data_IF_615230230223
#
_entry.id   IF_615230230223
#
_cell.length_a   1.000
_cell.length_b   1.000
_cell.length_c   1.000
_cell.angle_alpha   90.00
_cell.angle_beta   90.00
_cell.angle_gamma   90.00
#
_symmetry.space_group_name_H-M   'P 1'
#
loop_
_entity.id
_entity.type
_entity.pdbx_description
1 polymer ?
#
# COMPACT_ATOMS: atom_id res chain seq x y z
N UNK A 1 12.87 1.53 -1.17
CA UNK A 1 14.11 0.38 -1.24
C UNK A 1 13.57 0.13 0.62
N UNK A 2 13.20 -1.09 0.58
CA UNK A 2 12.71 -1.40 2.02
C UNK A 2 13.93 -2.27 2.64
N UNK A 3 15.04 -2.96 1.87
CA UNK A 3 16.19 -3.91 2.49
C UNK A 3 16.86 -3.51 3.44
N UNK A 4 17.51 -2.45 3.37
CA UNK A 4 18.14 -1.27 4.43
C UNK A 4 17.55 -0.99 5.65
N UNK A 5 16.59 -0.77 5.42
CA UNK A 5 15.75 -0.56 6.74
C UNK A 5 15.42 -1.69 7.56
N UNK A 6 15.33 -3.12 7.34
CA UNK A 6 15.32 -3.82 7.62
C UNK A 6 16.60 -4.33 8.59
N UNK A 7 17.57 -4.36 7.70
CA UNK A 7 18.79 -4.19 8.43
C UNK A 7 18.72 -3.52 9.21
N UNK A 8 19.03 -2.06 9.48
CA UNK A 8 18.46 -0.89 10.29
C UNK A 8 18.28 -1.33 11.80
N UNK A 9 16.65 -1.89 11.42
CA UNK A 9 15.88 -2.88 12.17
C UNK A 9 16.62 -3.59 13.23
N UNK A 10 17.11 -4.45 12.20
CA UNK A 10 18.13 -5.52 12.92
C UNK A 10 19.10 -5.28 13.83
N UNK A 11 19.95 -4.28 13.87
CA UNK A 11 20.39 -3.48 14.73
C UNK A 11 19.71 -3.61 16.08
N UNK A 12 18.75 -3.08 16.16
CA UNK A 12 18.35 -2.61 17.62
C UNK A 12 17.84 -3.52 18.18
N UNK A 13 17.30 -5.20 17.38
CA UNK A 13 17.09 -5.87 18.06
C UNK A 13 18.48 -6.44 18.92
N UNK A 14 19.42 -6.63 18.65
CA UNK A 14 20.79 -7.00 19.04
C UNK A 14 21.00 -6.30 20.17
N UNK A 15 20.25 -4.94 20.14
CA UNK A 15 20.94 -3.98 21.34
C UNK A 15 22.40 -3.32 21.12
N UNK A 16 22.91 -3.80 20.00
CA UNK A 16 24.13 -3.00 19.64
C UNK A 16 24.92 -1.43 19.87
N UNK A 17 25.22 -0.82 20.15
CA UNK A 17 25.86 0.18 20.90
C UNK A 17 25.91 1.14 19.37
N UNK A 18 25.66 2.60 18.95
CA UNK A 18 25.93 3.21 18.10
C UNK A 18 27.40 3.32 17.68
N UNK A 19 28.20 2.84 18.36
CA UNK A 19 29.65 2.92 18.00
C UNK A 19 30.42 1.27 17.96
N UNK A 20 29.25 0.46 18.26
CA UNK A 20 29.48 -0.55 17.71
C UNK A 20 30.05 -1.66 16.24
N UNK A 21 30.74 -2.43 16.28
CA UNK A 21 30.82 -3.23 14.84
C UNK A 21 29.92 -3.87 14.92
N UNK A 22 28.82 -3.69 13.73
CA UNK A 22 27.88 -4.58 13.28
C UNK A 22 27.72 -6.19 13.26
N UNK A 23 27.15 -6.72 13.35
CA UNK A 23 27.47 -8.16 13.69
C UNK A 23 27.79 -8.61 11.79
N UNK A 24 28.85 -9.65 11.41
CA UNK A 24 28.75 -9.68 10.23
C UNK A 24 28.03 -10.41 9.57
N UNK A 25 27.01 -11.10 9.93
CA UNK A 25 26.00 -11.34 9.31
C UNK A 25 24.95 -9.96 8.58
N UNK A 26 25.09 -8.97 9.11
CA UNK A 26 24.70 -7.97 8.81
C UNK A 26 25.15 -7.04 7.70
N UNK A 27 26.45 -7.04 8.41
CA UNK A 27 27.34 -6.25 7.36
C UNK A 27 27.68 -6.73 5.95
N UNK A 28 27.39 -8.29 5.77
CA UNK A 28 27.34 -8.74 4.70
C UNK A 28 26.16 -8.42 3.86
N UNK A 29 24.92 -8.55 4.30
CA UNK A 29 23.90 -8.71 3.48
C UNK A 29 24.18 -6.55 3.34
N UNK A 30 24.19 -6.12 4.15
CA UNK A 30 24.59 -4.74 3.72
C UNK A 30 24.97 -4.13 2.37
N UNK A 31 26.43 -4.38 2.60
CA UNK A 31 27.56 -4.63 1.27
C UNK A 31 27.08 -5.04 0.32
N UNK A 32 26.10 -6.56 0.28
CA UNK A 32 25.33 -7.20 -0.72
C UNK A 32 24.59 -6.32 -1.52
N UNK A 33 23.83 -5.94 -0.33
CA UNK A 33 22.88 -4.53 -1.00
C UNK A 33 23.51 -3.45 -1.74
N UNK A 34 24.43 -2.33 -1.07
CA UNK A 34 24.98 -1.69 -1.91
C UNK A 34 25.76 -1.66 -2.74
N UNK A 35 26.40 -3.12 -3.10
CA UNK A 35 26.76 -3.42 -4.56
C UNK A 35 25.81 -3.48 -5.88
N UNK A 36 24.85 -3.84 -5.47
CA UNK A 36 23.42 -3.66 -6.00
C UNK A 36 23.34 -2.36 -6.31
N UNK A 37 23.47 -1.07 -5.69
CA UNK A 37 23.20 0.21 -6.03
C UNK A 37 23.03 0.70 -7.62
N UNK A 38 24.31 0.18 -8.51
CA UNK A 38 24.81 -0.04 -9.55
C UNK A 38 23.54 0.14 -10.60
N UNK A 39 22.86 -0.66 -10.09
CA UNK A 39 21.36 -0.77 -11.30
C UNK A 39 20.60 0.45 -11.40
N UNK A 40 20.29 0.94 -10.60
CA UNK A 40 19.49 2.38 -10.20
C UNK A 40 19.49 3.47 -11.17
N UNK A 41 21.10 3.25 -11.29
CA UNK A 41 21.59 4.30 -12.39
C UNK A 41 20.99 4.24 -13.67
N UNK A 42 20.74 3.11 -14.13
CA UNK A 42 20.10 3.02 -15.38
C UNK A 42 18.26 3.07 -15.56
N UNK A 43 17.65 3.30 -13.99
CA UNK A 43 16.32 3.35 -13.98
C UNK A 43 16.13 5.13 -13.78
N UNK A 44 15.34 5.40 -15.31
CA UNK A 44 14.94 6.60 -15.78
C UNK A 44 13.31 6.64 -15.37
N UNK A 45 12.84 7.11 -14.62
CA UNK A 45 11.16 7.77 -14.92
C UNK A 45 11.49 9.22 -14.98
N UNK A 46 10.29 9.22 -15.93
CA UNK A 46 9.97 10.78 -16.96
C UNK A 46 9.48 11.56 -15.52
N UNK A 47 9.65 12.65 -15.37
CA UNK A 47 8.97 13.94 -14.71
C UNK A 47 7.63 14.18 -15.36
N UNK A 48 7.58 14.68 -16.02
CA UNK A 48 6.62 14.87 -17.04
C UNK A 48 5.10 13.92 -17.10
N UNK A 49 4.61 14.08 -16.75
CA UNK A 49 3.55 13.07 -16.65
C UNK A 49 2.48 13.08 -17.64
N UNK A 50 2.72 13.59 -18.83
CA UNK A 50 2.19 13.18 -20.37
C UNK A 50 1.06 13.54 -20.36
N UNK A 51 0.58 14.56 -19.45
CA UNK A 51 -1.05 14.81 -19.41
C UNK A 51 -1.13 16.05 -20.54
N UNK A 52 -1.96 15.61 -21.64
CA UNK A 52 -3.49 16.56 -22.74
C UNK A 52 -4.33 17.16 -21.69
N UNK A 53 -4.97 18.41 -22.45
CA UNK A 53 -6.33 19.22 -21.39
C UNK A 53 -7.18 18.49 -21.69
N UNK A 54 -6.87 17.36 -22.98
CA UNK A 54 -8.32 16.58 -23.17
C UNK A 54 -8.30 15.09 -22.75
N UNK A 55 -7.09 14.82 -21.71
CA UNK A 55 -6.91 13.73 -21.34
C UNK A 55 -7.95 12.98 -19.90
N UNK A 56 -8.49 11.98 -20.21
CA UNK A 56 -9.28 11.72 -19.46
C UNK A 56 -8.28 11.22 -18.02
N UNK A 57 -8.50 11.38 -16.85
CA UNK A 57 -7.23 11.42 -15.94
C UNK A 57 -7.50 10.53 -14.85
N UNK A 58 -6.95 9.19 -14.18
CA UNK A 58 -7.19 8.90 -12.67
C UNK A 58 -6.47 8.65 -12.42
N UNK A 59 -6.31 8.33 -10.80
CA UNK A 59 -5.28 8.19 -9.70
C UNK A 59 -6.02 6.60 -9.33
N UNK A 60 -4.64 5.73 -9.52
CA UNK A 60 -4.62 4.70 -8.89
C UNK A 60 -3.70 4.59 -7.27
N UNK A 61 -4.47 4.57 -6.73
CA UNK A 61 -3.57 3.66 -5.44
C UNK A 61 -3.77 2.57 -5.17
N UNK A 62 -2.76 1.82 -4.76
CA UNK A 62 -1.96 0.32 -3.90
C UNK A 62 -1.68 0.15 -3.06
N UNK A 63 -2.47 -0.57 -2.14
CA UNK A 63 -1.43 -0.77 -0.99
C UNK A 63 -1.55 -2.25 -0.71
N UNK A 64 -0.27 -2.58 -0.02
CA UNK A 64 -0.22 -4.12 0.62
C UNK A 64 0.42 -3.99 1.37
N UNK A 65 0.69 -5.40 2.33
CA UNK A 65 1.17 -5.34 3.56
C UNK A 65 1.67 -6.97 3.86
N UNK A 66 3.06 -6.73 4.07
CA UNK A 66 3.42 -8.25 4.76
C UNK A 66 3.96 -8.39 6.23
N UNK A 67 4.78 -9.51 6.86
CA UNK A 67 5.15 -9.69 8.19
C UNK A 67 6.43 -8.64 8.52
N UNK A 68 6.77 -7.92 7.59
CA UNK A 68 8.15 -7.28 7.42
C UNK A 68 8.01 -5.38 7.36
N UNK A 69 6.76 -5.37 6.43
CA UNK A 69 6.48 -3.94 5.67
C UNK A 69 4.88 -3.86 5.72
N UNK A 70 4.97 -2.40 5.45
CA UNK A 70 3.32 -2.30 4.59
C UNK A 70 3.68 -0.84 3.50
N UNK A 71 3.07 -0.99 2.62
CA UNK A 71 3.39 0.16 1.70
C UNK A 71 2.22 0.14 0.78
N UNK A 72 2.68 1.32 -0.19
CA UNK A 72 1.65 2.13 -1.28
C UNK A 72 2.17 2.83 -1.92
N UNK A 73 1.85 2.35 -3.22
CA UNK A 73 2.04 3.55 -4.70
C UNK A 73 1.05 3.98 -5.27
N UNK A 74 1.43 4.89 -5.95
CA UNK A 74 0.16 5.76 -6.85
C UNK A 74 0.55 5.46 -8.45
N UNK A 75 -0.33 5.38 -9.03
CA UNK A 75 0.16 5.80 -10.49
C UNK A 75 -1.21 6.57 -10.83
N UNK A 76 -0.63 7.48 -11.72
CA UNK A 76 -1.18 8.28 -12.95
C UNK A 76 -1.85 7.38 -13.83
N UNK A 77 -2.81 7.47 -14.59
CA UNK A 77 -3.49 6.82 -16.34
C UNK A 77 -4.24 7.76 -16.54
N UNK A 78 -3.76 8.30 -17.40
CA UNK A 78 -3.92 9.19 -18.83
C UNK A 78 -4.65 8.13 -20.00
N UNK A 79 -5.46 8.59 -20.01
CA UNK A 79 -6.46 8.22 -21.36
C UNK A 79 -6.37 9.38 -22.54
N UNK A 80 -5.96 9.06 -24.12
CA UNK A 80 -6.05 10.64 -24.99
C UNK A 80 -7.00 9.86 -25.64
N UNK A 81 -8.10 10.93 -26.41
CA UNK A 81 -9.00 10.85 -27.26
C UNK A 81 -8.04 9.86 -28.76
N UNK A 82 -7.33 9.32 -28.69
CA UNK A 82 -6.76 8.61 -29.87
C UNK A 82 -6.45 7.62 -28.99
N UNK A 83 -7.82 6.73 -27.85
CA UNK A 83 -7.26 5.38 -27.19
C UNK A 83 -5.74 5.26 -26.72
N UNK A 84 -5.06 5.48 -27.10
CA UNK A 84 -3.91 6.08 -26.22
C UNK A 84 -3.45 6.27 -24.53
N UNK A 85 -3.22 4.70 -24.15
CA UNK A 85 -3.32 4.90 -22.30
C UNK A 85 -1.64 4.76 -22.05
N UNK A 86 -1.72 5.84 -20.68
CA UNK A 86 0.03 5.66 -20.37
C UNK A 86 -0.55 5.58 -18.91
N UNK A 87 0.24 4.90 -18.87
CA UNK A 87 0.65 4.78 -16.50
C UNK A 87 1.72 5.38 -16.10
N UNK A 88 1.74 5.97 -15.34
CA UNK A 88 2.95 6.78 -14.45
C UNK A 88 3.29 6.44 -12.81
N UNK A 89 4.22 6.35 -12.52
CA UNK A 89 4.21 5.96 -11.29
C UNK A 89 4.47 7.86 -10.60
N UNK A 90 3.37 8.18 -9.40
CA UNK A 90 3.52 9.47 -9.34
C UNK A 90 4.51 9.49 -7.43
N UNK A 91 4.23 8.55 -6.81
CA UNK A 91 4.72 8.43 -5.42
C UNK A 91 4.57 7.21 -5.40
N UNK A 92 5.39 6.44 -4.45
CA UNK A 92 5.53 5.01 -3.46
C UNK A 92 6.01 5.51 -2.11
N UNK A 93 5.34 4.72 -1.18
CA UNK A 93 6.03 4.94 0.13
C UNK A 93 5.67 3.69 0.89
N UNK A 94 7.48 2.88 1.55
CA UNK A 94 7.03 1.59 2.22
C UNK A 94 7.77 1.68 3.64
N UNK A 95 7.17 1.37 4.74
CA UNK A 95 7.85 1.65 6.24
C UNK A 95 7.58 0.16 6.33
N UNK A 96 8.77 -0.29 7.28
CA UNK A 96 8.77 -1.35 7.88
C UNK A 96 7.88 -1.88 9.49
N UNK A 97 7.20 -3.07 9.64
CA UNK A 97 6.35 -2.84 10.58
C UNK A 97 6.61 -2.82 11.94
N UNK A 98 5.97 -2.49 13.00
CA UNK A 98 7.12 -1.96 14.17
C UNK A 98 7.13 -3.23 15.20
N UNK A 99 8.27 -3.28 15.76
CA UNK A 99 8.94 -4.16 16.66
C UNK A 99 7.98 -5.25 17.53
N UNK A 100 6.68 -4.41 17.59
CA UNK A 100 5.58 -5.25 18.83
C UNK A 100 4.84 -6.17 17.39
N UNK A 101 4.51 -7.40 18.01
CA UNK A 101 3.41 -8.34 17.53
C UNK A 101 2.25 -7.69 16.58
N UNK A 102 1.97 -7.02 15.19
CA UNK A 102 0.75 -6.37 15.00
C UNK A 102 0.43 -8.08 13.98
N UNK A 103 -0.91 -8.24 13.86
CA UNK A 103 -1.87 -9.64 12.77
C UNK A 103 -1.33 -8.96 11.48
N UNK A 104 -1.87 -8.96 10.52
CA UNK A 104 -1.39 -8.70 9.01
C UNK A 104 -2.95 -8.28 8.60
N UNK A 105 -4.07 -8.61 8.95
CA UNK A 105 -5.07 -7.70 8.87
C UNK A 105 -4.71 -5.68 9.54
N UNK A 106 -4.20 -5.91 10.44
CA UNK A 106 -3.71 -4.51 11.03
C UNK A 106 -2.54 -3.59 10.74
N UNK A 107 -1.84 -4.83 10.05
CA UNK A 107 -0.53 -4.04 9.31
C UNK A 107 -1.38 -3.95 7.57
N UNK A 108 -2.23 -4.50 6.90
CA UNK A 108 -3.33 -4.43 5.83
C UNK A 108 -3.61 -2.98 5.97
N UNK A 109 -4.06 -2.51 7.39
CA UNK A 109 -5.26 -1.70 7.39
C UNK A 109 -4.09 -0.55 7.95
N UNK A 110 -2.87 -0.44 7.99
CA UNK A 110 -2.03 0.54 8.33
C UNK A 110 -1.53 0.19 6.58
N UNK A 111 -1.24 0.05 6.16
CA UNK A 111 -1.16 0.10 4.63
C UNK A 111 -2.00 0.63 3.78
N UNK A 112 -3.61 0.83 3.87
CA UNK A 112 -4.75 1.03 3.33
C UNK A 112 -4.26 2.77 4.02
N UNK A 113 -4.35 3.08 5.36
CA UNK A 113 -4.00 4.57 5.99
C UNK A 113 -2.63 4.98 5.16
N UNK A 114 -1.71 4.41 5.14
CA UNK A 114 -0.98 5.26 4.58
C UNK A 114 -1.08 5.81 3.25
N UNK A 115 -1.66 5.02 2.24
CA UNK A 115 -2.10 4.91 0.87
C UNK A 115 -2.85 5.75 1.29
N UNK A 116 -4.08 6.35 1.93
CA UNK A 116 -5.09 7.30 1.98
C UNK A 116 -3.97 8.78 2.03
N UNK A 117 -3.27 8.77 3.02
CA UNK A 117 -2.48 9.41 3.10
C UNK A 117 -1.91 10.58 2.56
N UNK A 118 -1.04 9.02 1.24
CA UNK A 118 -0.36 9.34 0.15
C UNK A 118 -1.22 10.13 -0.85
N UNK A 119 -2.24 9.60 -1.15
CA UNK A 119 -2.99 10.02 -2.36
C UNK A 119 -3.71 11.85 -2.00
N UNK A 120 -3.66 11.78 -0.69
CA UNK A 120 -4.34 13.25 -0.40
C UNK A 120 -3.23 14.10 -0.54
N UNK A 121 -2.41 14.05 -0.33
CA UNK A 121 -0.50 14.16 -0.48
C UNK A 121 -0.65 14.70 -2.20
N UNK A 122 -0.55 13.84 -2.67
CA UNK A 122 -0.57 13.70 -4.21
C UNK A 122 -1.32 14.55 -5.01
N UNK A 123 -2.86 14.32 -4.32
CA UNK A 123 -4.07 15.07 -5.14
C UNK A 123 -4.17 16.70 -4.95
N UNK A 124 -3.60 17.14 -3.77
CA UNK A 124 -3.15 18.11 -3.30
C UNK A 124 -2.33 18.99 -4.62
N UNK A 125 -1.00 18.14 -4.50
CA UNK A 125 0.20 18.40 -5.27
C UNK A 125 -0.35 18.17 -6.69
N UNK A 126 -1.42 17.85 -7.24
CA UNK A 126 -1.58 18.03 -8.97
C UNK A 126 -2.62 19.22 -8.76
N UNK A 127 -3.52 19.64 -8.08
CA UNK A 127 -4.11 20.68 -8.30
C UNK A 127 -5.13 20.45 -9.31
N UNK A 128 -5.89 18.91 -9.59
CA UNK A 128 -6.69 18.39 -10.01
C UNK A 128 -8.05 18.19 -9.41
N UNK A 129 -9.01 18.81 -9.25
CA UNK A 129 -10.19 19.10 -8.56
C UNK A 129 -11.02 18.03 -8.89
N UNK A 130 -11.09 17.72 -10.24
CA UNK A 130 -12.18 16.48 -10.58
C UNK A 130 -11.19 15.37 -11.37
N UNK A 131 -10.67 14.49 -10.47
CA UNK A 131 -9.95 13.13 -10.99
C UNK A 131 -10.32 11.80 -10.62
N UNK A 132 -10.91 10.96 -11.39
CA UNK A 132 -11.36 10.13 -11.07
C UNK A 132 -10.27 9.05 -9.95
N UNK A 133 -10.97 8.54 -9.08
CA UNK A 133 -10.00 7.97 -8.24
C UNK A 133 -10.31 6.09 -7.92
N UNK A 134 -9.35 5.22 -7.54
CA UNK A 134 -9.45 4.11 -7.26
C UNK A 134 -8.04 3.72 -6.55
N UNK A 135 -8.75 3.06 -5.54
CA UNK A 135 -7.96 2.27 -4.16
C UNK A 135 -8.25 0.88 -4.12
N UNK A 136 -6.94 0.00 -4.34
CA UNK A 136 -6.94 -1.20 -4.88
C UNK A 136 -6.49 -2.06 -3.59
N UNK A 137 -6.16 -2.93 -3.08
CA UNK A 137 -6.09 -3.97 -1.58
C UNK A 137 -6.71 -5.34 -2.22
N UNK A 138 -5.34 -6.22 -1.57
CA UNK A 138 -5.68 -7.76 -1.60
C UNK A 138 -6.38 -7.90 -0.21
N UNK A 139 -6.53 -7.48 0.61
CA UNK A 139 -7.04 -7.41 1.99
C UNK A 139 -8.56 -7.53 1.69
N UNK A 140 -9.26 -8.77 1.74
CA UNK A 140 -10.86 -8.69 1.95
C UNK A 140 -11.24 -8.23 3.59
N UNK A 141 -10.45 -8.12 4.18
CA UNK A 141 -10.70 -7.99 5.43
C UNK A 141 -10.75 -6.61 5.62
N UNK A 142 -9.74 -5.89 5.68
CA UNK A 142 -9.63 -4.17 5.66
C UNK A 142 -10.24 -3.59 4.52
N UNK A 143 -11.35 -4.52 3.26
CA UNK A 143 -11.88 -3.74 2.36
C UNK A 143 -12.95 -3.84 3.20
N UNK A 144 -13.57 -4.80 3.91
CA UNK A 144 -14.83 -4.95 4.13
C UNK A 144 -14.97 -4.04 5.54
N UNK A 145 -13.71 -3.63 6.51
CA UNK A 145 -13.75 -2.72 7.82
C UNK A 145 -14.01 -1.33 6.86
N UNK A 146 -13.57 -1.05 5.88
CA UNK A 146 -13.69 0.35 5.10
C UNK A 146 -14.95 0.42 4.61
N UNK A 147 -15.88 -0.73 3.93
CA UNK A 147 -16.83 -0.11 3.65
C UNK A 147 -18.12 -0.08 4.40
N UNK A 148 -18.20 -1.60 5.52
CA UNK A 148 -19.17 -1.78 6.75
C UNK A 148 -19.47 -0.58 7.51
N UNK A 149 -20.06 -0.19 7.86
CA UNK A 149 -20.76 0.45 9.00
C UNK A 149 -20.97 -0.11 10.35
N UNK A 150 -19.76 -0.65 11.10
CA UNK A 150 -19.82 -1.00 12.36
C UNK A 150 -19.33 -0.54 13.07
N UNK A 151 -19.53 -1.33 14.85
CA UNK A 151 -18.35 -0.80 15.39
C UNK A 151 -17.38 -1.40 15.88
N UNK A 152 -16.58 -0.97 15.50
CA UNK A 152 -14.54 -2.09 15.04
C UNK A 152 -13.87 -0.84 16.40
N UNK A 153 -13.31 -1.95 17.29
CA UNK A 153 -12.12 -1.42 18.43
C UNK A 153 -11.76 -0.79 17.70
N UNK A 154 -11.04 0.09 19.23
CA UNK A 154 -10.48 1.65 18.75
C UNK A 154 -9.13 1.79 17.51
N UNK A 155 -8.36 0.43 17.62
CA UNK A 155 -7.18 0.92 16.41
C UNK A 155 -7.86 0.39 15.15
N UNK A 156 -8.83 -0.24 14.88
CA UNK A 156 -9.35 -0.41 13.30
C UNK A 156 -10.18 1.25 13.54
N UNK A 157 -11.48 1.57 14.20
CA UNK A 157 -11.58 2.51 13.78
C UNK A 157 -11.87 3.62 13.83
N UNK A 158 -10.39 4.32 14.44
CA UNK A 158 -9.65 5.31 14.20
C UNK A 158 -8.80 5.73 12.86
N UNK A 159 -8.57 4.32 12.67
CA UNK A 159 -7.69 4.29 10.74
C UNK A 159 -8.62 4.32 9.82
N UNK A 160 -9.86 3.77 9.95
CA UNK A 160 -11.44 3.40 9.51
C UNK A 160 -12.00 5.04 9.20
N UNK A 161 -12.01 5.77 10.25
CA UNK A 161 -12.60 6.99 10.34
C UNK A 161 -11.27 8.02 9.72
N UNK A 162 -10.34 7.96 9.87
CA UNK A 162 -9.35 9.07 9.06
C UNK A 162 -9.32 8.51 7.17
N UNK A 163 -9.41 7.13 7.00
CA UNK A 163 -9.62 6.46 5.95
C UNK A 163 -10.51 7.57 4.54
N UNK A 164 -11.52 7.11 5.99
CA UNK A 164 -13.27 7.87 5.02
C UNK A 164 -13.39 9.38 5.04
N UNK A 165 -12.27 10.00 5.73
CA UNK A 165 -11.68 11.23 5.65
C UNK A 165 -11.04 11.78 4.49
N UNK A 166 -10.60 11.09 3.88
CA UNK A 166 -9.51 11.16 2.99
C UNK A 166 -10.01 10.38 1.64
N UNK A 167 -10.71 9.82 1.99
CA UNK A 167 -11.54 8.69 0.46
C UNK A 167 -12.66 8.58 0.87
N UNK A 168 -13.09 8.35 -0.62
CA UNK A 168 -14.52 7.26 -0.65
C UNK A 168 -14.37 5.94 -0.97
N UNK A 169 -15.90 5.37 0.16
CA UNK A 169 -15.81 4.01 0.40
C UNK A 169 -15.65 3.12 -0.88
N UNK A 170 -16.59 3.87 -1.68
CA UNK A 170 -16.99 3.55 -2.68
C UNK A 170 -16.21 3.08 -4.29
N UNK A 171 -14.54 4.02 -3.55
CA UNK A 171 -13.51 3.60 -4.76
C UNK A 171 -12.58 3.07 -3.89
N UNK A 172 -12.74 2.09 -3.34
CA UNK A 172 -11.85 0.80 -3.12
C UNK A 172 -12.34 -0.52 -3.49
N UNK A 173 -12.05 -1.22 -3.84
CA UNK A 173 -11.68 -2.32 -4.61
C UNK A 173 -10.48 -3.57 -4.63
N UNK A 174 -10.80 -4.55 -4.22
CA UNK A 174 -10.27 -5.79 -3.82
C UNK A 174 -9.91 -6.49 -5.82
N UNK A 175 -8.39 -6.63 -5.16
CA UNK A 175 -7.64 -6.85 -6.44
C UNK A 175 -6.67 -8.14 -5.75
N UNK A 176 -6.60 -9.03 -7.29
CA UNK A 176 -5.42 -10.33 -6.27
C UNK A 176 -3.98 -9.73 -5.81
N UNK A 177 -3.52 -10.51 -5.46
CA UNK A 177 -2.24 -10.33 -4.61
C UNK A 177 -1.33 -10.30 -5.73
N UNK A 178 -1.13 -11.36 -6.42
CA UNK A 178 -0.28 -11.41 -7.91
C UNK A 178 -0.60 -9.94 -8.65
N UNK A 179 -1.41 -9.82 -8.96
CA UNK A 179 -1.90 -8.40 -9.81
C UNK A 179 -1.63 -6.72 -8.72
N UNK A 180 -1.23 -7.04 -7.98
CA UNK A 180 -0.90 -5.76 -6.77
C UNK A 180 0.30 -5.34 -6.99
N UNK A 181 0.71 -4.13 -7.54
CA UNK A 181 1.97 -4.12 -7.33
C UNK A 181 2.83 -2.99 -6.38
N UNK A 182 1.77 -3.37 -5.41
CA UNK A 182 2.33 -2.71 -3.89
C UNK A 182 2.80 -4.15 -3.14
N UNK A 183 3.06 -5.40 -3.42
CA UNK A 183 3.51 -6.44 -3.24
C UNK A 183 4.67 -6.08 -3.20
N UNK A 184 5.24 -6.18 -4.38
CA UNK A 184 6.91 -5.64 -4.64
C UNK A 184 7.50 -4.71 -3.41
N UNK A 185 6.80 -3.92 -3.05
CA UNK A 185 7.46 -2.89 -1.89
C UNK A 185 7.17 -3.19 -0.74
N UNK A 186 6.23 -4.52 -0.28
CA UNK A 186 6.14 -4.73 1.00
C UNK A 186 6.56 -5.81 1.45
N UNK A 187 7.43 -6.71 0.11
CA UNK A 187 8.09 -7.77 0.73
C UNK A 187 9.53 -7.28 -0.01
N UNK A 188 9.44 -6.30 -0.80
CA UNK A 188 10.87 -5.87 -0.70
C UNK A 188 11.15 -6.30 -2.24
N UNK A 189 12.36 -6.16 -2.98
CA UNK A 189 12.94 -6.56 -4.09
C UNK A 189 14.24 -6.31 -4.29
N UNK A 190 15.37 -6.47 -5.05
CA UNK A 190 16.88 -6.38 -5.32
C UNK A 190 16.59 -5.41 -6.44
N UNK A 191 17.31 -4.32 -6.76
CA UNK A 191 17.63 -3.66 -7.38
C UNK A 191 17.47 -4.18 -9.24
N UNK A 192 18.26 -4.81 -9.48
CA UNK A 192 18.34 -6.05 -10.31
C UNK A 192 17.18 -6.29 -10.87
N UNK A 193 16.15 -6.67 -9.78
CA UNK A 193 14.52 -7.21 -9.83
C UNK A 193 14.00 -6.08 -10.63
N UNK A 194 14.16 -5.20 -9.96
CA UNK A 194 12.98 -3.78 -10.33
C UNK A 194 13.14 -3.35 -11.50
N UNK A 195 14.42 -3.80 -11.68
CA UNK A 195 14.75 -2.43 -13.77
C UNK A 195 14.30 -3.75 -14.24
N UNK A 196 14.31 -4.93 -14.28
CA UNK A 196 14.17 -6.41 -15.37
C UNK A 196 12.11 -6.03 -15.14
N UNK A 197 11.74 -5.96 -14.62
CA UNK A 197 10.26 -5.14 -14.04
C UNK A 197 9.72 -4.11 -14.73
N UNK A 198 10.43 -3.14 -14.40
CA UNK A 198 10.18 -1.73 -15.18
C UNK A 198 8.61 -1.06 -13.86
N UNK A 199 8.74 -1.90 -13.22
CA UNK A 199 7.93 -1.79 -11.90
C UNK A 199 7.14 -0.30 -11.84
N UNK A 200 7.93 0.77 -12.23
CA UNK A 200 7.45 2.00 -12.28
C UNK A 200 6.57 2.92 -13.15
N UNK A 201 6.21 1.49 -14.46
CA UNK A 201 5.52 1.59 -15.32
C UNK A 201 3.95 1.06 -15.39
N UNK A 202 3.82 0.49 -14.11
CA UNK A 202 2.52 0.25 -13.11
C UNK A 202 2.64 -0.91 -14.03
N UNK A 203 1.12 -1.18 -13.55
CA UNK A 203 0.64 -3.02 -14.19
C UNK A 203 0.43 -3.18 -15.04
N UNK A 204 0.43 -4.08 -16.00
CA UNK A 204 -0.21 -3.79 -17.44
C UNK A 204 -1.31 -3.96 -17.78
N UNK A 205 -2.31 -5.04 -16.66
CA UNK A 205 -3.71 -4.57 -16.94
C UNK A 205 -4.35 -2.97 -16.91
N UNK A 206 -3.47 -2.12 -16.10
CA UNK A 206 -3.99 -0.61 -15.99
C UNK A 206 -3.93 0.18 -17.41
N UNK A 207 -3.28 -0.27 -18.11
CA UNK A 207 -3.33 0.28 -19.43
C UNK A 207 -4.75 -0.10 -20.77
N UNK A 208 -5.48 -1.24 -19.87
CA UNK A 208 -6.77 -1.74 -20.83
C UNK A 208 -7.57 -0.92 -20.22
N UNK A 209 -8.83 -1.23 -21.37
CA UNK A 209 -10.10 -0.07 -20.72
C UNK A 209 -10.45 -0.75 -19.66
N UNK A 210 -11.10 0.07 -19.01
CA UNK A 210 -11.65 -0.15 -17.35
C UNK A 210 -12.75 -1.43 -17.37
N UNK A 211 -13.58 -2.31 -18.37
CA UNK A 211 -14.51 -3.41 -18.85
C UNK A 211 -13.06 -4.76 -18.47
N UNK A 212 -11.96 -4.60 -18.69
CA UNK A 212 -11.16 -5.66 -18.69
C UNK A 212 -10.02 -5.66 -17.19
N UNK A 213 -10.37 -4.56 -16.47
CA UNK A 213 -9.48 -4.55 -15.07
C UNK A 213 -10.18 -5.99 -14.38
N UNK A 214 -9.25 -6.08 -13.12
CA UNK A 214 -9.25 -7.16 -12.66
C UNK A 214 -10.53 -7.36 -11.75
N UNK A 215 -11.58 -8.13 -11.71
CA UNK A 215 -12.73 -8.37 -11.11
C UNK A 215 -12.48 -9.57 -9.82
N UNK A 216 -11.80 -9.31 -8.90
CA UNK A 216 -11.69 -10.48 -8.02
C UNK A 216 -13.03 -10.67 -7.10
N UNK A 217 -13.55 -12.07 -7.17
CA UNK A 217 -14.23 -12.16 -6.18
C UNK A 217 -13.89 -12.26 -4.56
N UNK A 218 -14.66 -11.22 -3.79
CA UNK A 218 -14.06 -10.99 -2.49
C UNK A 218 -14.20 -12.09 -1.41
N UNK A 219 -13.89 -13.18 -1.19
CA UNK A 219 -13.68 -14.43 0.38
C UNK A 219 -13.40 -13.32 1.51
N UNK A 220 -14.46 -13.08 1.80
CA UNK A 220 -14.54 -12.21 3.27
C UNK A 220 -14.05 -13.87 3.96
N UNK A 221 -12.97 -13.08 5.50
CA UNK A 221 -13.06 -13.95 6.39
C UNK A 221 -13.90 -13.26 7.58
N UNK A 222 -15.07 -13.98 7.84
CA UNK A 222 -15.33 -13.83 8.75
C UNK A 222 -14.95 -13.62 10.20
N UNK A 223 -14.40 -14.50 10.73
CA UNK A 223 -13.36 -14.78 11.76
C UNK A 223 -12.24 -13.54 12.17
N UNK A 224 -12.20 -12.95 10.94
CA UNK A 224 -10.39 -12.00 11.19
C UNK A 224 -11.44 -10.93 10.86
N UNK A 225 -12.66 -10.75 10.57
CA UNK A 225 -13.65 -9.09 10.56
C UNK A 225 -14.00 -8.69 11.87
N UNK A 226 -14.72 -9.95 12.90
CA UNK A 226 -15.58 -10.12 13.52
C UNK A 226 -14.38 -9.79 15.04
N UNK A 227 -13.38 -10.14 14.73
CA UNK A 227 -12.30 -10.15 15.99
C UNK A 227 -12.10 -8.82 16.43
N UNK A 228 -12.21 -7.86 15.60
CA UNK A 228 -11.92 -7.01 15.47
C UNK A 228 -13.73 -5.80 15.62
N UNK A 229 -14.75 -6.27 16.29
CA UNK A 229 -16.03 -5.81 16.39
C UNK A 229 -15.85 -5.96 17.87
N UNK A 230 -16.84 -5.10 17.99
CA UNK A 230 -16.92 -4.18 19.56
C UNK A 230 -18.30 -5.20 19.98
N UNK A 231 -18.06 -5.89 20.94
CA UNK A 231 -19.03 -6.52 21.51
C UNK A 231 -19.52 -5.53 22.58
N UNK A 232 -21.66 -5.42 22.07
CA UNK A 232 -22.30 -4.40 22.48
C UNK A 232 -22.17 -4.81 23.55
N UNK A 233 -22.22 -3.94 24.98
CA UNK A 233 -22.25 -3.76 26.19
C UNK A 233 -24.06 -4.17 26.28
N UNK A 234 -24.90 -4.82 25.72
CA UNK A 234 -25.87 -5.11 25.82
C UNK A 234 -26.39 -6.68 26.87
N UNK A 235 -25.62 -6.89 27.28
CA UNK A 235 -25.67 -8.26 28.25
C UNK A 235 -25.42 -8.10 29.64
N UNK A 236 -25.24 -7.43 30.53
CA UNK A 236 -24.83 -7.24 31.68
C UNK A 236 -26.34 -6.26 32.88
N UNK A 237 -27.32 -6.69 32.62
CA UNK A 237 -28.56 -5.93 32.79
C UNK A 237 -29.50 -6.90 33.29
N UNK A 238 -28.75 -8.42 33.73
CA UNK A 238 -30.19 -9.19 34.11
C UNK A 238 -29.41 -10.78 35.20
N UNK A 239 -29.35 -9.83 36.32
CA UNK A 239 -28.96 -10.88 37.88
C UNK A 239 -28.84 -10.29 39.31
N UNK A 240 -29.89 -9.42 39.26
CA UNK A 240 -30.25 -8.72 40.38
C UNK A 240 -31.86 -9.17 41.04
N UNK A 241 -32.27 -10.30 41.39
CA UNK A 241 -33.36 -10.47 42.04
C UNK A 241 -33.14 -11.42 42.59
#
# INVERSE_FOLDING_TARGET
MIQPKILLQATWKTKEAWDDEVNDEIRKKFLKWGKQLKYFKNIKIPRWLGVMEESNLSIHTFVDASKTAYAACIFLRSESNTDSVTVQLLQARSRITPMKTITIPRLELMAATIGARLFSSVKHALKISNIKTYFWTDSSTVLTWIICQEQWSVFVANRISEIRKLTTSEDWFHISTDQNPADILSRGCGPKQLQKRKWWQGPDWLKNSKEQWPKSAVNINEKEVEIEKRKSQSSLLITQR
#
